data_IF_573396742127
#
_entry.id   IF_573396742127
#
_cell.length_a   1.000
_cell.length_b   1.000
_cell.length_c   1.000
_cell.angle_alpha   90.00
_cell.angle_beta   90.00
_cell.angle_gamma   90.00
#
_symmetry.space_group_name_H-M   'P 1'
#
loop_
_entity.id
_entity.type
_entity.pdbx_description
1 polymer ?
#
# COMPACT_ATOMS: atom_id res chain seq x y z
N UNK A 1 6.40 -9.29 17.24
CA UNK A 1 5.61 -8.44 16.75
C UNK A 1 5.82 -9.18 15.25
N UNK A 2 4.83 -9.69 14.80
CA UNK A 2 4.34 -9.65 13.46
C UNK A 2 4.30 -8.14 12.70
N UNK A 3 5.03 -8.61 11.82
CA UNK A 3 5.31 -7.24 11.31
C UNK A 3 3.74 -7.45 10.07
N UNK A 4 3.13 -6.60 10.40
CA UNK A 4 1.71 -6.62 9.53
C UNK A 4 1.70 -6.13 8.71
N UNK A 5 2.83 -5.73 8.02
CA UNK A 5 2.99 -4.85 6.46
C UNK A 5 3.40 -6.38 5.69
N UNK A 6 4.69 -6.73 6.29
CA UNK A 6 4.98 -8.28 5.97
C UNK A 6 3.59 -9.52 5.92
N UNK A 7 3.04 -9.61 6.64
CA UNK A 7 1.93 -10.64 7.05
C UNK A 7 0.79 -9.97 5.27
N UNK A 8 0.45 -8.79 5.06
CA UNK A 8 -0.38 -8.41 4.34
C UNK A 8 0.75 -8.41 2.46
N UNK A 9 1.58 -7.45 2.68
CA UNK A 9 2.33 -7.53 1.01
C UNK A 9 3.44 -8.55 0.95
N UNK A 10 3.52 -9.87 1.92
CA UNK A 10 4.72 -10.86 1.69
C UNK A 10 6.29 -10.55 1.31
N UNK A 11 7.13 -11.25 0.91
CA UNK A 11 8.45 -11.10 0.67
C UNK A 11 8.50 -9.90 -0.48
N UNK A 12 9.26 -9.54 -0.75
CA UNK A 12 10.07 -9.12 -2.32
C UNK A 12 9.51 -7.48 -2.50
N UNK A 13 8.92 -6.63 -1.25
CA UNK A 13 8.42 -5.61 -1.23
C UNK A 13 9.07 -4.49 -2.11
N UNK A 14 8.67 -3.43 -2.67
CA UNK A 14 9.09 -2.76 -3.75
C UNK A 14 8.23 -1.70 -3.23
N UNK A 15 8.82 -0.04 -3.64
CA UNK A 15 8.58 1.28 -4.13
C UNK A 15 8.16 1.28 -5.37
N UNK A 16 8.65 0.61 -6.53
CA UNK A 16 8.48 0.07 -7.94
C UNK A 16 6.90 0.18 -8.02
N UNK A 17 6.03 1.44 -8.75
CA UNK A 17 4.74 1.31 -8.87
C UNK A 17 4.45 -0.06 -10.19
N UNK A 18 3.63 -0.92 -9.76
CA UNK A 18 3.85 -2.11 -10.54
C UNK A 18 2.99 -1.66 -12.34
N UNK A 19 2.52 -0.78 -13.22
CA UNK A 19 1.84 -0.29 -13.39
C UNK A 19 2.96 0.45 -14.34
N UNK A 20 3.35 1.75 -13.61
CA UNK A 20 4.39 3.02 -14.33
C UNK A 20 5.27 2.30 -14.53
N UNK A 21 6.14 1.23 -13.73
CA UNK A 21 7.79 0.92 -13.82
C UNK A 21 8.40 2.68 -12.60
N UNK A 22 7.48 3.41 -12.47
CA UNK A 22 8.45 4.40 -11.73
C UNK A 22 8.33 4.50 -9.90
N UNK A 23 9.17 5.13 -9.70
CA UNK A 23 9.18 5.14 -7.90
C UNK A 23 7.57 5.78 -7.67
N UNK A 24 6.99 5.10 -6.40
CA UNK A 24 6.47 5.56 -5.78
C UNK A 24 6.71 5.84 -4.76
N UNK A 25 6.88 7.09 -3.70
CA UNK A 25 7.67 7.03 -2.47
C UNK A 25 6.65 7.04 -1.39
N UNK A 26 5.59 7.18 -2.07
CA UNK A 26 4.90 7.08 -0.95
C UNK A 26 3.89 5.58 -0.64
N UNK A 27 4.20 4.42 -1.49
CA UNK A 27 3.75 3.07 -1.82
C UNK A 27 4.82 2.39 -1.39
N UNK A 28 4.43 1.19 -0.76
CA UNK A 28 5.02 -0.17 -0.90
C UNK A 28 4.25 -1.34 -1.62
N UNK A 29 4.60 -2.13 -2.61
CA UNK A 29 3.61 -2.61 -2.98
C UNK A 29 4.59 -4.27 -3.13
N UNK A 30 3.38 -4.87 -3.20
CA UNK A 30 3.61 -6.69 -2.88
C UNK A 30 4.11 -6.76 -4.44
N UNK A 31 4.99 -8.41 -4.21
CA UNK A 31 6.00 -8.62 -5.24
C UNK A 31 5.43 -8.57 -6.27
N UNK A 32 3.59 -9.37 -6.22
CA UNK A 32 3.21 -9.26 -7.79
C UNK A 32 2.63 -7.94 -7.77
N UNK A 33 2.72 -6.43 -7.16
CA UNK A 33 1.89 -6.08 -7.61
C UNK A 33 0.74 -5.55 -7.53
N UNK A 34 -0.34 -6.39 -7.28
CA UNK A 34 -1.86 -6.59 -6.43
C UNK A 34 -2.12 -5.97 -5.25
N UNK A 35 -1.12 -5.74 -5.00
CA UNK A 35 -1.43 -5.13 -3.22
C UNK A 35 -0.04 -3.67 -3.18
N UNK A 36 -0.76 -2.50 -2.17
CA UNK A 36 0.06 -1.94 -1.33
C UNK A 36 -0.50 -1.27 -0.15
N UNK A 37 0.89 -0.33 0.62
CA UNK A 37 0.65 -0.26 1.54
C UNK A 37 0.70 1.56 1.15
N UNK A 38 -0.61 2.52 1.50
CA UNK A 38 -0.21 3.46 1.07
C UNK A 38 -0.35 4.67 1.95
N UNK A 39 0.85 5.72 1.78
CA UNK A 39 1.05 6.63 2.99
C UNK A 39 0.78 8.21 2.52
N UNK A 40 -0.14 9.04 3.03
CA UNK A 40 -0.58 10.05 2.93
C UNK A 40 0.81 11.18 2.97
N UNK A 41 1.05 12.30 2.67
CA UNK A 41 1.80 12.92 2.86
C UNK A 41 2.00 13.20 4.53
N UNK A 42 1.00 13.42 4.92
CA UNK A 42 0.80 13.97 6.37
C UNK A 42 0.97 13.03 7.42
N UNK A 43 0.86 11.54 6.83
CA UNK A 43 0.84 10.18 7.75
C UNK A 43 2.30 10.40 8.01
N UNK A 44 3.37 10.39 7.53
CA UNK A 44 5.20 10.38 7.52
C UNK A 44 5.36 10.97 8.62
N UNK A 45 4.70 12.24 8.60
CA UNK A 45 5.06 12.87 10.26
C UNK A 45 4.59 12.25 11.68
N UNK A 46 2.78 11.87 11.51
CA UNK A 46 2.77 11.31 12.14
C UNK A 46 2.70 9.94 12.81
N UNK A 47 3.88 9.40 12.64
CA UNK A 47 4.55 7.93 12.55
C UNK A 47 4.58 7.59 13.80
N UNK A 48 4.02 6.85 14.55
CA UNK A 48 4.08 6.75 16.28
C UNK A 48 3.17 7.42 17.25
N UNK A 49 2.41 7.97 16.68
CA UNK A 49 1.27 9.07 17.53
C UNK A 49 -0.35 8.42 16.98
N UNK A 50 -1.29 8.64 17.81
CA UNK A 50 -2.49 7.94 17.75
C UNK A 50 -3.56 8.69 16.62
N UNK A 51 -2.66 9.47 15.26
CA UNK A 51 -3.20 10.01 14.79
C UNK A 51 -2.42 9.49 13.35
N UNK A 52 -1.94 8.86 13.47
CA UNK A 52 -0.97 7.72 12.28
C UNK A 52 -2.16 6.67 11.73
N UNK A 53 -2.16 6.50 10.37
CA UNK A 53 -3.32 5.92 9.66
C UNK A 53 -2.33 5.87 8.77
N UNK A 54 -2.38 4.70 8.22
CA UNK A 54 -2.46 3.90 6.68
C UNK A 54 -3.46 3.24 5.94
N UNK A 55 -2.98 3.02 4.06
CA UNK A 55 -4.35 2.42 3.63
C UNK A 55 -3.40 0.94 2.74
N UNK A 56 -4.57 0.06 3.35
CA UNK A 56 -4.34 -0.95 2.69
C UNK A 56 -4.98 -0.72 1.68
N UNK A 57 -4.12 -1.18 -0.10
CA UNK A 57 -4.77 -1.05 -1.10
C UNK A 57 -4.75 -2.44 -2.29
N UNK A 58 -5.93 -2.65 -2.49
CA UNK A 58 -5.90 -3.93 -3.57
C UNK A 58 -6.31 -3.72 -5.09
N UNK A 59 -5.63 -3.94 -5.62
CA UNK A 59 -5.39 -4.10 -7.24
C UNK A 59 -5.90 -4.95 -7.87
N UNK A 60 -6.93 -4.95 -8.56
CA UNK A 60 -7.50 -5.63 -9.83
C UNK A 60 -7.61 -5.36 -11.00
N UNK A 61 -6.79 -5.86 -12.26
CA UNK A 61 -6.29 -5.52 -13.39
C UNK A 61 -6.89 -6.28 -14.31
N UNK A 62 -8.05 -5.52 -15.10
CA UNK A 62 -9.02 -6.11 -15.98
C UNK A 62 -8.31 -5.57 -17.26
N UNK A 63 -7.55 -6.59 -18.23
CA UNK A 63 -6.63 -6.45 -19.32
C UNK A 63 -7.70 -6.60 -20.54
N UNK A 64 -9.34 -6.65 -20.63
CA UNK A 64 -9.80 -6.91 -21.37
C UNK A 64 -10.57 -6.01 -21.50
N UNK A 65 -10.23 -5.24 -21.13
CA UNK A 65 -11.21 -3.77 -20.86
C UNK A 65 -10.68 -2.62 -20.14
N UNK A 66 -8.87 -2.86 -20.35
CA UNK A 66 -8.49 -2.32 -19.53
C UNK A 66 -8.73 -1.21 -18.45
N UNK A 67 -9.00 -1.74 -17.53
CA UNK A 67 -9.89 -1.48 -16.35
C UNK A 67 -9.21 -1.88 -14.77
N UNK A 68 -8.58 -0.94 -13.95
CA UNK A 68 -8.25 -0.90 -12.71
C UNK A 68 -8.97 -0.99 -11.63
N UNK A 69 -9.59 -1.76 -11.12
CA UNK A 69 -10.31 -1.93 -10.18
C UNK A 69 -9.49 -1.83 -8.75
N UNK A 70 -9.59 -0.60 -7.70
CA UNK A 70 -9.31 -0.48 -6.50
C UNK A 70 -9.64 -0.22 -5.63
N UNK A 71 -9.67 -0.92 -4.24
CA UNK A 71 -10.21 -1.33 -3.03
C UNK A 71 -9.18 -0.63 -2.07
N UNK A 72 -9.82 0.45 -1.25
CA UNK A 72 -9.07 1.20 -0.27
C UNK A 72 -9.78 1.10 1.21
N UNK A 73 -8.62 0.33 2.14
CA UNK A 73 -9.05 -0.08 3.72
C UNK A 73 -8.20 1.05 4.36
N UNK A 74 -8.68 1.96 5.03
CA UNK A 74 -8.27 3.03 6.03
C UNK A 74 -7.93 2.10 7.23
N UNK A 75 -6.71 1.95 7.51
CA UNK A 75 -6.19 1.33 9.41
C UNK A 75 -5.46 2.62 9.58
N UNK A 76 -6.43 2.55 11.18
CA UNK A 76 -5.83 3.58 12.29
C UNK A 76 -4.86 2.81 13.52
N UNK A 77 -3.59 2.98 13.60
CA UNK A 77 -4.01 2.36 15.06
C UNK A 77 -3.88 3.32 16.22
N UNK A 78 -4.78 2.61 16.97
CA UNK A 78 -5.13 2.87 18.57
C UNK A 78 -4.45 2.50 19.12
N UNK A 79 -3.64 3.51 19.69
CA UNK A 79 -2.98 2.85 21.55
C UNK A 79 -3.62 1.92 22.22
#
# INVERSE_FOLDING_TARGET
MTNYWDDYLGSNQTNIHPRTGLLDNNRIFSADGTKSIRFGNHEMDSMGTTKFHFHLEEWKYDPVNDVMDYFNTLVRIKE
#
